data_IF_104990569400
#
_entry.id   IF_104990569400
#
_cell.length_a   1.000
_cell.length_b   1.000
_cell.length_c   1.000
_cell.angle_alpha   90.00
_cell.angle_beta   90.00
_cell.angle_gamma   90.00
#
_symmetry.space_group_name_H-M   'P 1'
#
loop_
_entity.id
_entity.type
_entity.pdbx_description
1 polymer ?
#
# COMPACT_ATOMS: atom_id res chain seq x y z
N UNK A 1 -17.39 23.92 -2.94
CA UNK A 1 -17.14 22.53 -3.45
C UNK A 1 -16.03 22.42 -3.22
N UNK A 2 -15.13 22.95 -4.10
CA UNK A 2 -13.95 22.69 -4.16
C UNK A 2 -12.83 22.30 -2.94
N UNK A 3 -12.97 23.08 -1.86
CA UNK A 3 -12.50 22.99 -0.58
C UNK A 3 -12.57 21.38 0.10
N UNK A 4 -13.59 20.78 0.04
CA UNK A 4 -13.46 19.58 0.47
C UNK A 4 -12.53 18.26 -0.52
N UNK A 5 -12.68 18.75 -1.77
CA UNK A 5 -12.21 17.97 -2.52
C UNK A 5 -10.97 17.66 -2.38
N UNK A 6 -10.16 18.99 -2.02
CA UNK A 6 -8.49 19.14 -1.96
C UNK A 6 -8.37 18.53 -0.60
N UNK A 7 -9.40 18.80 0.77
CA UNK A 7 -9.21 17.98 1.89
C UNK A 7 -8.97 16.35 1.81
N UNK A 8 -10.28 15.69 0.63
CA UNK A 8 -10.44 14.51 0.82
C UNK A 8 -9.22 13.91 0.46
N UNK A 9 -8.50 14.36 -1.01
CA UNK A 9 -7.56 13.74 -1.59
C UNK A 9 -6.54 13.93 -0.92
N UNK A 10 -6.06 14.79 -0.12
CA UNK A 10 -5.09 15.02 1.17
C UNK A 10 -4.65 14.07 1.63
N UNK A 11 -6.35 13.61 2.76
CA UNK A 11 -6.25 12.56 3.60
C UNK A 11 -6.39 11.04 3.09
N UNK A 12 -6.56 10.99 1.75
CA UNK A 12 -6.68 9.66 1.30
C UNK A 12 -5.15 9.66 1.07
N UNK A 13 -4.46 10.40 0.15
CA UNK A 13 -3.03 10.39 -0.10
C UNK A 13 -2.47 9.72 1.47
N UNK A 14 -2.46 10.81 2.34
CA UNK A 14 -1.87 10.58 3.78
C UNK A 14 -1.92 8.96 4.60
N UNK A 15 -3.05 8.26 3.92
CA UNK A 15 -3.58 7.05 4.38
C UNK A 15 -3.40 6.28 3.71
N UNK A 16 -2.80 6.16 2.12
CA UNK A 16 -1.94 5.50 1.37
C UNK A 16 -0.76 5.58 2.16
N UNK A 17 0.28 6.70 2.15
CA UNK A 17 1.33 6.72 2.54
C UNK A 17 1.62 6.49 4.09
N UNK A 18 0.97 6.28 4.90
CA UNK A 18 0.87 5.47 5.66
C UNK A 18 0.83 4.14 6.08
N UNK A 19 -0.21 3.83 5.39
CA UNK A 19 0.25 2.77 4.72
C UNK A 19 1.52 1.91 4.73
N UNK A 20 2.27 2.58 3.74
CA UNK A 20 3.35 2.10 3.10
C UNK A 20 4.76 2.04 4.38
N UNK A 21 4.27 3.24 5.55
CA UNK A 21 4.84 3.29 6.84
C UNK A 21 4.99 1.95 7.62
N UNK A 22 3.59 1.76 7.79
CA UNK A 22 3.66 0.60 8.01
C UNK A 22 3.95 -1.16 7.71
N UNK A 23 3.60 -1.04 6.70
CA UNK A 23 4.43 -1.74 5.80
C UNK A 23 6.53 -2.04 5.99
N UNK A 24 6.67 -1.13 6.20
CA UNK A 24 7.95 -0.61 6.62
C UNK A 24 8.13 -1.19 7.69
N UNK A 25 7.27 -0.61 9.18
CA UNK A 25 7.69 -0.93 10.37
C UNK A 25 6.88 -2.21 10.74
N UNK A 26 6.10 -2.70 9.58
CA UNK A 26 5.37 -4.41 9.86
C UNK A 26 4.82 -4.44 10.91
N UNK A 27 3.91 -3.17 11.17
CA UNK A 27 2.76 -3.05 12.20
C UNK A 27 1.46 -3.77 11.48
N UNK A 28 1.30 -4.62 11.05
CA UNK A 28 -0.08 -5.54 10.43
C UNK A 28 -0.94 -5.30 11.49
N UNK A 29 -1.45 -4.83 13.16
CA UNK A 29 -2.57 -4.47 13.76
C UNK A 29 -2.61 -2.80 13.43
N UNK A 30 -2.11 -1.47 12.93
CA UNK A 30 -2.47 -0.74 12.41
C UNK A 30 -2.36 -0.78 10.78
N UNK A 31 -1.68 -1.56 10.26
CA UNK A 31 -2.70 -1.52 8.90
C UNK A 31 -3.94 -2.84 9.01
N UNK A 32 -4.42 -3.26 9.84
CA UNK A 32 -5.75 -4.27 9.69
C UNK A 32 -6.71 -3.00 10.08
N UNK A 33 -6.13 -1.46 10.61
CA UNK A 33 -7.40 -0.55 11.41
C UNK A 33 -7.59 0.18 9.58
N UNK A 34 -6.77 0.15 8.75
CA UNK A 34 -6.76 1.00 7.49
C UNK A 34 -7.48 0.42 6.49
N UNK A 35 -6.97 -1.27 6.06
CA UNK A 35 -7.57 -2.10 5.24
C UNK A 35 -9.14 -3.30 5.25
N UNK A 36 -9.60 -2.86 4.45
CA UNK A 36 -10.50 -3.40 4.56
C UNK A 36 -10.80 -5.55 5.00
N UNK A 37 -11.80 -5.69 5.33
CA UNK A 37 -11.46 -7.22 6.14
C UNK A 37 -11.47 -7.97 4.14
N UNK A 38 -11.87 -7.77 3.36
CA UNK A 38 -11.74 -8.63 2.02
C UNK A 38 -10.89 -8.11 1.51
N UNK A 39 -9.97 -7.18 1.69
CA UNK A 39 -8.74 -6.57 1.27
C UNK A 39 -7.87 -7.61 0.42
N UNK A 40 -6.95 -7.62 -0.87
CA UNK A 40 -6.71 -8.06 -1.75
C UNK A 40 -5.07 -7.37 -2.53
N UNK A 41 -4.44 -8.11 -1.57
CA UNK A 41 -2.78 -7.81 -2.86
C UNK A 41 -2.49 -8.61 -3.78
N UNK A 42 -2.62 -8.06 -5.15
CA UNK A 42 -2.09 -8.33 -6.39
C UNK A 42 -0.85 -8.07 -7.05
N UNK A 43 0.28 -8.92 -7.07
CA UNK A 43 1.18 -9.41 -7.38
C UNK A 43 1.78 -8.76 -8.90
N UNK A 44 2.48 -8.34 -9.36
CA UNK A 44 3.17 -8.27 -10.31
C UNK A 44 2.97 -9.25 -11.70
N UNK A 45 2.71 -10.39 -10.90
CA UNK A 45 2.77 -11.70 -11.85
C UNK A 45 0.99 -12.40 -11.78
N UNK A 46 0.30 -11.20 -11.40
CA UNK A 46 -1.55 -11.69 -11.08
C UNK A 46 -1.62 -12.29 -9.94
N UNK A 47 -0.46 -13.23 -9.22
CA UNK A 47 -1.33 -13.59 -8.29
C UNK A 47 -2.21 -12.80 -6.94
N UNK A 48 -3.25 -13.34 -6.73
CA UNK A 48 -3.72 -12.49 -5.63
C UNK A 48 -4.02 -13.07 -4.49
N UNK A 49 -3.32 -12.28 -3.46
CA UNK A 49 -2.91 -12.69 -2.13
C UNK A 49 -4.12 -12.01 -1.34
N UNK A 50 -4.20 -12.78 -0.47
CA UNK A 50 -5.44 -12.42 1.02
C UNK A 50 -4.78 -11.41 1.79
N UNK A 51 -5.46 -10.49 2.22
CA UNK A 51 -5.03 -9.72 3.35
C UNK A 51 -3.96 -10.74 4.78
N UNK A 52 -4.99 -11.84 5.35
CA UNK A 52 -4.57 -12.74 5.88
C UNK A 52 -3.41 -13.44 5.66
N UNK A 53 -2.70 -13.56 4.64
CA UNK A 53 -1.55 -14.72 3.90
C UNK A 53 -0.28 -13.24 3.87
N UNK A 54 -0.83 -11.90 3.37
CA UNK A 54 0.04 -11.10 3.14
C UNK A 54 0.54 -10.32 4.49
N UNK A 55 0.08 -10.40 5.84
CA UNK A 55 0.19 -9.68 7.26
C UNK A 55 0.59 -11.18 7.70
N UNK A 56 0.60 -12.69 7.39
CA UNK A 56 1.21 -13.56 8.17
C UNK A 56 3.02 -13.53 6.94
N UNK A 57 2.90 -12.87 5.90
CA UNK A 57 3.85 -12.89 5.37
C UNK A 57 5.10 -11.63 5.89
N UNK A 58 4.28 -10.73 6.36
CA UNK A 58 5.63 -9.65 6.71
C UNK A 58 5.67 -9.52 7.79
N UNK A 59 4.69 -10.46 8.87
CA UNK A 59 5.44 -10.81 10.29
C UNK A 59 6.11 -11.51 10.15
N UNK A 60 6.22 -13.05 9.52
CA UNK A 60 7.55 -13.93 8.90
C UNK A 60 8.73 -13.47 8.63
N UNK A 61 8.60 -12.09 7.73
CA UNK A 61 9.93 -11.35 6.89
C UNK A 61 10.33 -12.35 5.53
N UNK A 62 8.95 -12.81 5.68
CA UNK A 62 9.22 -13.34 4.14
C UNK A 62 8.83 -12.70 3.09
N UNK A 63 7.79 -11.67 3.57
CA UNK A 63 8.36 -10.29 2.59
C UNK A 63 8.17 -9.77 3.90
N UNK A 64 9.72 -8.47 3.67
CA UNK A 64 10.11 -7.68 4.22
C UNK A 64 10.28 -6.14 3.19
N UNK A 65 9.58 -5.26 3.89
CA UNK A 65 9.46 -3.79 3.29
C UNK A 65 11.10 -2.85 4.00
N UNK A 66 12.23 -2.18 3.30
CA UNK A 66 13.21 -1.75 3.49
C UNK A 66 12.60 -0.38 3.36
N UNK A 67 12.30 0.06 2.16
CA UNK A 67 12.23 1.52 1.97
C UNK A 67 10.66 1.60 0.92
N UNK A 68 10.00 2.86 0.91
CA UNK A 68 9.08 3.20 -0.20
C UNK A 68 9.60 4.50 -0.75
N UNK A 69 9.68 4.61 -1.62
CA UNK A 69 9.96 6.42 -2.41
C UNK A 69 9.17 6.10 -3.07
N UNK A 70 8.24 7.34 -2.72
CA UNK A 70 6.83 7.88 -3.81
C UNK A 70 7.96 8.91 -4.63
N UNK A 71 7.44 8.28 -6.44
CA UNK A 71 7.21 8.79 -7.34
C UNK A 71 6.62 10.20 -8.02
N UNK A 72 5.43 9.35 -8.26
CA UNK A 72 4.41 10.17 -8.61
C UNK A 72 3.16 9.68 -7.47
N UNK A 73 1.63 10.46 -7.82
CA UNK A 73 0.77 9.66 -7.30
C UNK A 73 -0.18 10.79 -8.44
N UNK A 74 -1.56 10.04 -8.50
CA UNK A 74 -3.02 9.98 -8.88
C UNK A 74 -3.80 10.11 -8.20
N UNK A 75 -4.95 10.75 -8.03
CA UNK A 75 -5.81 10.67 -7.26
C UNK A 75 -7.05 10.91 -8.20
N UNK A 76 -8.19 10.03 -8.75
CA UNK A 76 -9.82 10.20 -9.11
C UNK A 76 -10.80 9.87 -8.11
N UNK A 77 -11.91 10.72 -8.15
CA UNK A 77 -13.14 10.86 -7.44
C UNK A 77 -13.92 10.14 -8.36
N UNK A 78 -14.62 8.82 -8.23
CA UNK A 78 -15.35 8.00 -8.85
C UNK A 78 -16.63 7.97 -8.06
N UNK A 79 -17.72 8.84 -7.61
CA UNK A 79 -18.67 9.39 -6.56
C UNK A 79 -18.54 9.01 -5.52
N UNK A 80 -19.18 7.96 -4.83
CA UNK A 80 -18.34 8.16 -3.04
C UNK A 80 -17.13 7.05 -2.90
N UNK A 81 -16.44 6.76 -4.31
CA UNK A 81 -15.10 6.24 -3.97
C UNK A 81 -13.99 7.22 -4.50
N UNK A 82 -12.76 6.65 -3.91
CA UNK A 82 -11.62 7.56 -4.64
C UNK A 82 -10.29 6.29 -4.88
N UNK A 83 -10.06 6.58 -5.91
CA UNK A 83 -9.11 5.49 -6.72
C UNK A 83 -8.07 6.44 -6.67
N UNK A 84 -6.70 6.07 -6.03
CA UNK A 84 -5.33 6.50 -5.80
C UNK A 84 -4.30 5.35 -6.41
N UNK A 85 -3.62 6.02 -7.19
CA UNK A 85 -2.16 5.33 -7.70
C UNK A 85 -1.07 6.28 -7.20
N UNK A 86 -0.57 5.22 -7.01
CA UNK A 86 1.01 5.62 -6.21
C UNK A 86 1.96 5.16 -6.63
N UNK A 87 2.88 5.96 -7.55
CA UNK A 87 3.85 4.81 -8.26
C UNK A 87 5.19 5.40 -7.40
N UNK A 88 5.85 3.94 -6.48
CA UNK A 88 6.95 3.90 -5.52
C UNK A 88 7.63 3.16 -6.55
N UNK A 89 8.97 3.34 -5.67
CA UNK A 89 10.25 2.32 -6.21
C UNK A 89 10.53 2.19 -4.66
N UNK A 90 10.01 0.59 -4.23
CA UNK A 90 9.85 -0.15 -3.26
C UNK A 90 10.99 -0.95 -2.93
N UNK A 91 11.92 -0.65 -1.62
CA UNK A 91 13.29 -1.64 -1.41
C UNK A 91 12.46 -2.88 -0.81
N UNK A 92 12.27 -4.06 -1.18
CA UNK A 92 11.93 -5.33 -0.66
C UNK A 92 12.34 -6.51 -0.80
N UNK A 93 12.45 -7.20 0.13
CA UNK A 93 13.06 -8.72 0.31
C UNK A 93 11.77 -9.28 0.40
N UNK A 94 11.11 -9.72 -0.88
CA UNK A 94 10.24 -10.75 -1.23
C UNK A 94 10.88 -12.64 -1.98
N UNK A 95 10.13 -13.61 -0.64
CA UNK A 95 10.46 -14.81 -0.98
C UNK A 95 11.90 -15.08 -0.99
N UNK A 96 12.82 -14.57 -0.66
CA UNK A 96 14.37 -14.33 -0.81
C UNK A 96 14.86 -13.98 -1.66
N UNK A 97 14.25 -12.69 -2.23
CA UNK A 97 14.82 -12.06 -3.46
C UNK A 97 14.90 -10.82 -2.91
N UNK A 98 15.71 -9.71 -3.08
CA UNK A 98 15.80 -8.27 -2.73
C UNK A 98 15.97 -7.90 -3.83
N UNK A 99 14.78 -6.96 -4.02
CA UNK A 99 15.25 -6.06 -5.21
C UNK A 99 14.76 -4.31 -4.62
N UNK A 100 14.92 -3.61 -5.84
CA UNK A 100 14.08 -2.16 -5.61
C UNK A 100 12.80 -2.35 -6.64
N UNK A 101 12.06 -2.84 -6.62
CA UNK A 101 10.49 -2.90 -7.26
C UNK A 101 10.07 -1.00 -7.90
N UNK A 102 9.45 -1.25 -9.21
CA UNK A 102 9.37 -0.13 -9.54
C UNK A 102 7.33 -0.37 -9.70
N UNK A 103 6.77 0.09 -8.73
CA UNK A 103 4.76 -0.01 -8.51
C UNK A 103 4.42 0.64 -8.95
N UNK A 104 3.21 0.97 -9.47
CA UNK A 104 2.13 1.30 -9.62
C UNK A 104 0.95 1.23 -9.05
#
# INVERSE_FOLDING_TARGET
MQENTTNDQAAVLDTVRQLAQLMIARDTVAMNNILDEHYTLTHMTGYLQSKSEWFGEVQKETMKYYSAQEVNHSVKFTGNQVEVTVQNRVDARIWGSRNTWRLQ
#
